data_IF_297907557702
#
_entry.id   IF_297907557702
#
_cell.length_a   1.000
_cell.length_b   1.000
_cell.length_c   1.000
_cell.angle_alpha   90.00
_cell.angle_beta   90.00
_cell.angle_gamma   90.00
#
_symmetry.space_group_name_H-M   'P 1'
#
loop_
_entity.id
_entity.type
_entity.pdbx_description
1 polymer ?
#
# COMPACT_ATOMS: atom_id res chain seq x y z
N UNK A 1 1.71 -19.71 -16.28
CA UNK A 1 1.05 -18.89 -15.41
C UNK A 1 1.23 -16.90 -15.76
N UNK A 2 0.40 -16.50 -16.47
CA UNK A 2 0.99 -15.37 -17.25
C UNK A 2 0.60 -14.10 -16.40
N UNK A 3 1.58 -13.33 -15.74
CA UNK A 3 1.83 -12.63 -15.04
C UNK A 3 1.00 -10.82 -15.88
N UNK A 4 -0.32 -10.30 -15.18
CA UNK A 4 -0.72 -8.93 -15.74
C UNK A 4 -0.19 -8.13 -15.17
N UNK A 5 0.38 -7.49 -15.96
CA UNK A 5 0.93 -5.87 -16.12
C UNK A 5 -0.01 -5.10 -14.71
N UNK A 6 0.39 -3.92 -14.41
CA UNK A 6 -0.43 -2.96 -13.77
C UNK A 6 -1.18 -2.24 -14.26
N UNK A 7 -2.62 -2.33 -14.77
CA UNK A 7 -3.56 -1.72 -16.11
C UNK A 7 -2.67 0.38 -15.64
N UNK A 8 -2.90 0.33 -16.71
CA UNK A 8 -2.54 1.97 -17.70
C UNK A 8 -3.17 3.00 -16.74
N UNK A 9 -4.79 2.36 -16.25
CA UNK A 9 -5.41 3.89 -16.12
C UNK A 9 -4.96 4.05 -14.38
N UNK A 10 -4.07 3.97 -14.04
CA UNK A 10 -3.99 4.35 -12.93
C UNK A 10 -2.62 5.07 -13.19
N UNK A 11 -2.28 5.40 -13.78
CA UNK A 11 -1.17 6.27 -14.93
C UNK A 11 -1.95 7.77 -15.08
N UNK A 12 -3.01 8.04 -15.02
CA UNK A 12 -3.76 9.39 -15.06
C UNK A 12 -3.17 10.35 -14.48
N UNK A 13 -3.17 11.59 -15.06
CA UNK A 13 -3.20 12.80 -14.16
C UNK A 13 -4.26 12.94 -13.55
N UNK A 14 -4.47 13.61 -12.45
CA UNK A 14 -5.68 13.81 -11.77
C UNK A 14 -6.96 14.83 -12.24
N UNK A 15 -6.87 15.31 -13.64
CA UNK A 15 -7.79 15.80 -14.23
C UNK A 15 -8.72 15.36 -15.85
N UNK A 16 -8.49 14.45 -15.84
CA UNK A 16 -9.79 13.32 -16.47
C UNK A 16 -10.93 12.11 -15.86
N UNK A 17 -10.50 12.07 -15.11
CA UNK A 17 -11.64 11.29 -13.99
C UNK A 17 -13.64 12.02 -13.94
N UNK A 18 -13.45 13.06 -14.15
CA UNK A 18 -14.93 13.67 -13.95
C UNK A 18 -15.86 13.42 -15.16
N UNK A 19 -14.86 13.05 -16.55
CA UNK A 19 -15.82 12.78 -17.50
C UNK A 19 -16.40 11.19 -17.83
N UNK A 20 -15.64 10.07 -17.11
CA UNK A 20 -16.31 8.97 -17.06
C UNK A 20 -17.64 8.56 -16.30
N UNK A 21 -17.39 9.73 -15.14
CA UNK A 21 -18.77 9.57 -14.09
C UNK A 21 -20.23 9.82 -14.92
N UNK A 22 -19.98 10.76 -15.92
CA UNK A 22 -21.59 11.13 -16.25
C UNK A 22 -22.17 10.33 -17.31
N UNK A 23 -21.43 9.14 -17.45
CA UNK A 23 -22.26 8.02 -18.30
C UNK A 23 -22.89 6.89 -18.04
N UNK A 24 -23.24 6.38 -17.27
CA UNK A 24 -23.78 5.13 -16.40
C UNK A 24 -24.82 5.57 -15.82
N UNK A 25 -25.87 6.26 -16.23
CA UNK A 25 -27.35 5.97 -16.11
C UNK A 25 -28.04 4.70 -17.00
N UNK A 26 -28.36 3.74 -15.74
CA UNK A 26 -29.40 2.75 -16.04
C UNK A 26 -30.49 2.94 -14.95
N UNK A 27 -31.71 2.35 -15.52
CA UNK A 27 -33.16 2.75 -15.26
C UNK A 27 -33.93 2.21 -14.02
N UNK A 28 -34.73 2.58 -13.47
CA UNK A 28 -36.04 2.34 -12.12
C UNK A 28 -36.91 0.60 -12.64
N UNK A 29 -36.77 -0.05 -11.64
CA UNK A 29 -37.86 -0.96 -11.43
C UNK A 29 -37.81 -1.13 -10.40
N UNK A 30 -39.31 -0.15 -9.72
CA UNK A 30 -39.93 -0.79 -8.53
C UNK A 30 -40.71 -2.06 -8.92
N UNK A 31 -41.50 -2.95 -7.93
CA UNK A 31 -41.48 -3.93 -7.64
C UNK A 31 -42.42 -4.56 -6.45
N UNK A 32 -43.49 -3.35 -6.20
CA UNK A 32 -43.88 -4.01 -4.67
C UNK A 32 -44.37 -5.55 -4.41
N UNK A 33 -44.48 -5.78 -3.06
CA UNK A 33 -44.82 -7.38 -2.71
C UNK A 33 -45.90 -7.10 -1.39
N UNK A 34 -46.70 -6.99 -1.77
CA UNK A 34 -47.80 -6.88 -0.91
C UNK A 34 -47.81 -8.12 0.03
N UNK A 35 -47.85 -8.59 1.42
CA UNK A 35 -48.59 -9.82 1.83
C UNK A 35 -47.36 -10.85 2.71
N UNK A 36 -47.64 -10.69 3.90
CA UNK A 36 -46.79 -11.41 4.97
C UNK A 36 -47.11 -10.44 6.36
N UNK A 37 -47.77 -10.97 7.89
CA UNK A 37 -48.51 -10.63 8.76
C UNK A 37 -47.35 -10.18 9.88
N UNK A 38 -47.25 -9.26 10.69
CA UNK A 38 -46.48 -9.09 11.64
C UNK A 38 -46.55 -9.89 12.37
N UNK A 39 -44.82 -11.03 12.79
CA UNK A 39 -45.22 -11.46 14.35
C UNK A 39 -44.10 -10.45 15.39
N UNK A 40 -44.47 -10.36 16.51
CA UNK A 40 -43.35 -9.28 16.98
C UNK A 40 -42.48 -10.02 17.29
N UNK A 41 -41.33 -10.34 17.00
CA UNK A 41 -39.77 -10.58 16.85
C UNK A 41 -39.06 -9.26 18.43
N UNK A 42 -38.74 -10.24 19.42
CA UNK A 42 -38.22 -9.60 20.46
C UNK A 42 -37.00 -8.71 20.38
N UNK A 43 -36.90 -7.51 21.03
CA UNK A 43 -35.46 -6.61 20.61
C UNK A 43 -34.28 -7.44 20.99
N UNK A 44 -34.04 -8.14 19.68
CA UNK A 44 -32.75 -8.61 19.30
C UNK A 44 -31.98 -7.69 18.99
N UNK A 45 -30.70 -7.62 19.68
CA UNK A 45 -29.62 -6.88 19.87
C UNK A 45 -28.91 -6.65 18.24
N UNK A 46 -29.15 -5.22 18.03
CA UNK A 46 -28.32 -5.01 16.82
C UNK A 46 -27.82 -5.87 16.38
N UNK A 47 -27.23 -6.07 14.93
CA UNK A 47 -25.94 -6.54 14.60
C UNK A 47 -25.33 -5.17 14.68
N UNK A 48 -24.21 -5.92 15.17
CA UNK A 48 -23.11 -4.59 15.17
C UNK A 48 -22.63 -3.71 13.70
N UNK A 49 -22.65 -2.77 13.32
CA UNK A 49 -22.81 -2.17 12.10
C UNK A 49 -21.43 -2.56 11.53
N UNK A 50 -21.48 -3.33 10.23
CA UNK A 50 -20.51 -3.69 9.56
C UNK A 50 -18.88 -2.36 9.73
N UNK A 51 -18.23 -2.58 10.42
CA UNK A 51 -17.22 -1.99 10.77
C UNK A 51 -16.62 -1.98 9.04
N UNK A 52 -16.11 -0.51 7.87
CA UNK A 52 -15.66 -0.66 7.22
C UNK A 52 -14.47 -1.22 7.27
N UNK A 53 -14.12 -2.31 6.62
CA UNK A 53 -12.84 -2.43 6.75
C UNK A 53 -11.81 -2.09 6.59
N UNK A 54 -11.14 -1.13 7.98
CA UNK A 54 -10.33 0.14 7.98
C UNK A 54 -9.26 -0.74 7.83
N UNK A 55 -8.04 -0.88 6.54
CA UNK A 55 -7.02 -1.22 5.87
C UNK A 55 -6.19 -0.63 7.28
N UNK A 56 -5.95 0.15 7.84
CA UNK A 56 -5.19 0.43 8.51
C UNK A 56 -5.43 0.47 10.16
N UNK A 57 -6.44 -0.26 11.03
CA UNK A 57 -7.14 -0.61 11.60
C UNK A 57 -5.89 -2.03 11.62
N UNK A 58 -6.58 -3.11 10.88
CA UNK A 58 -6.48 -4.52 10.23
C UNK A 58 -4.49 -4.62 10.23
N UNK A 59 -4.28 -3.51 10.31
CA UNK A 59 -2.78 -3.00 9.61
C UNK A 59 -1.90 -3.60 11.34
N UNK A 60 -2.67 -2.16 12.31
CA UNK A 60 -1.39 -1.87 12.95
C UNK A 60 -1.94 -2.98 14.18
N UNK A 61 -3.34 -3.79 14.25
CA UNK A 61 -3.16 -5.30 14.69
C UNK A 61 -2.09 -6.19 14.72
N UNK A 62 -1.44 -6.39 12.98
CA UNK A 62 -1.23 -7.20 12.23
C UNK A 62 0.39 -7.14 12.57
N UNK A 63 0.70 -5.32 12.85
CA UNK A 63 2.16 -4.84 13.17
C UNK A 63 2.34 -5.09 14.44
N UNK A 64 1.43 -4.80 15.42
CA UNK A 64 1.38 -5.21 16.71
C UNK A 64 2.05 -6.78 17.06
N UNK A 65 0.99 -7.66 16.13
CA UNK A 65 1.31 -8.70 16.59
C UNK A 65 2.70 -8.83 15.78
N UNK A 66 3.40 -8.20 14.82
CA UNK A 66 4.55 -8.94 14.37
C UNK A 66 6.19 -7.88 15.33
N UNK A 67 5.26 -7.39 16.44
CA UNK A 67 6.06 -6.87 17.64
C UNK A 67 6.52 -5.61 17.12
N UNK A 68 5.91 -4.87 15.85
CA UNK A 68 6.09 -3.29 16.23
C UNK A 68 4.63 -2.62 16.52
N UNK A 69 5.11 -2.03 17.84
CA UNK A 69 4.09 -0.81 18.13
C UNK A 69 4.61 0.48 17.61
N UNK A 70 4.31 1.67 18.71
CA UNK A 70 4.26 2.90 18.46
C UNK A 70 5.69 3.62 18.38
N UNK A 71 6.70 2.86 19.33
CA UNK A 71 8.00 3.14 19.90
C UNK A 71 9.16 2.44 18.46
N UNK A 72 8.66 1.38 18.15
CA UNK A 72 9.03 0.34 17.61
C UNK A 72 8.95 0.97 16.27
N UNK A 73 8.06 2.02 15.59
CA UNK A 73 7.64 2.48 14.36
C UNK A 73 8.62 3.57 14.32
N UNK A 74 8.80 4.68 15.09
CA UNK A 74 9.83 5.43 15.21
C UNK A 74 11.32 5.48 14.77
N UNK A 75 11.81 4.08 15.59
CA UNK A 75 13.16 3.65 15.36
C UNK A 75 13.55 3.37 13.80
N UNK A 76 12.21 2.50 13.24
CA UNK A 76 12.28 2.12 11.96
C UNK A 76 12.34 2.78 11.36
N UNK A 77 11.85 3.90 11.49
CA UNK A 77 11.84 5.10 10.40
C UNK A 77 13.16 5.98 10.21
N UNK A 78 13.53 5.99 11.90
CA UNK A 78 14.83 6.76 11.83
C UNK A 78 15.97 6.18 11.24
N UNK A 79 16.57 4.43 11.53
CA UNK A 79 17.08 3.56 10.58
C UNK A 79 16.76 3.56 9.08
N UNK A 80 15.61 3.71 8.83
CA UNK A 80 15.22 3.51 7.16
C UNK A 80 15.27 4.84 6.40
N UNK A 81 15.65 5.94 7.47
CA UNK A 81 16.17 6.95 6.59
C UNK A 81 17.31 7.35 6.12
N UNK A 82 18.25 6.93 7.45
CA UNK A 82 19.85 6.26 7.15
C UNK A 82 20.05 5.15 5.99
N UNK A 83 19.01 4.55 5.98
CA UNK A 83 19.57 3.84 4.45
C UNK A 83 19.54 4.18 3.44
N UNK A 84 18.38 4.58 3.01
CA UNK A 84 17.75 4.89 1.84
C UNK A 84 18.65 6.18 1.57
N UNK A 85 18.95 7.19 2.00
CA UNK A 85 20.18 8.37 1.92
C UNK A 85 21.73 7.45 1.55
N UNK A 86 21.92 6.65 2.09
CA UNK A 86 22.56 5.59 1.44
C UNK A 86 22.40 4.83 -0.20
N UNK A 87 21.63 4.46 0.05
CA UNK A 87 21.09 3.65 -1.44
C UNK A 87 20.75 1.88 -1.45
N UNK A 88 19.75 1.78 -2.20
CA UNK A 88 19.64 0.16 -2.29
C UNK A 88 20.54 -0.79 -2.47
N UNK A 89 21.78 -0.58 -3.10
CA UNK A 89 22.57 -1.18 -3.78
C UNK A 89 23.77 -1.47 -2.17
N UNK A 90 23.66 -0.38 -0.81
CA UNK A 90 25.23 -0.18 -0.43
C UNK A 90 25.01 -1.42 0.73
N UNK A 91 25.99 -1.35 1.60
CA UNK A 91 25.58 -2.18 2.94
C UNK A 91 25.08 -2.38 3.96
N UNK A 92 24.69 -0.38 3.99
CA UNK A 92 23.92 0.60 4.70
C UNK A 92 22.56 -0.03 4.89
N UNK A 93 22.32 -0.30 3.44
CA UNK A 93 20.49 -0.92 2.95
C UNK A 93 20.39 -2.23 3.29
N UNK A 94 21.31 -3.19 2.96
CA UNK A 94 21.11 -4.82 3.36
C UNK A 94 21.11 -4.59 5.07
N UNK A 95 22.51 -3.97 5.18
CA UNK A 95 22.46 -4.28 7.34
C UNK A 95 21.27 -3.90 7.62
N UNK A 96 20.43 -2.98 7.39
CA UNK A 96 19.30 -2.34 7.78
C UNK A 96 17.77 -3.48 7.51
N UNK A 97 18.07 -3.96 6.29
CA UNK A 97 17.11 -5.26 6.01
C UNK A 97 17.24 -6.12 6.53
N UNK A 98 18.76 -6.96 6.93
CA UNK A 98 19.01 -7.78 7.69
C UNK A 98 18.52 -7.92 9.27
N UNK A 99 18.61 -6.29 10.14
CA UNK A 99 18.13 -5.84 11.34
C UNK A 99 16.90 -6.08 11.60
N UNK A 100 16.14 -5.39 10.81
CA UNK A 100 14.80 -5.29 10.59
C UNK A 100 14.29 -7.06 10.44
N UNK A 101 14.34 -7.99 9.96
CA UNK A 101 13.79 -9.15 9.30
C UNK A 101 14.60 -10.10 10.54
N UNK A 102 15.41 -9.97 11.53
CA UNK A 102 15.91 -10.66 12.35
C UNK A 102 14.55 -10.40 13.97
N UNK A 103 14.43 -8.81 13.66
CA UNK A 103 13.24 -8.85 15.10
C UNK A 103 11.86 -9.22 14.47
N UNK A 104 11.40 -9.25 12.96
CA UNK A 104 10.13 -10.34 12.55
C UNK A 104 10.35 -11.48 12.97
N UNK A 105 8.78 -11.92 13.39
CA UNK A 105 8.25 -13.33 13.55
C UNK A 105 7.32 -13.89 12.27
N UNK A 106 7.68 -15.37 12.28
CA UNK A 106 7.14 -15.89 11.01
C UNK A 106 8.05 -16.02 9.88
N UNK A 107 7.14 -16.75 8.71
CA UNK A 107 7.48 -16.89 7.28
C UNK A 107 7.26 -15.46 6.64
N UNK A 108 8.30 -15.34 5.27
CA UNK A 108 7.96 -14.16 4.65
C UNK A 108 8.56 -13.00 5.35
N UNK A 109 9.61 -12.69 6.36
CA UNK A 109 10.05 -11.80 6.85
C UNK A 109 10.29 -10.30 6.30
N UNK A 110 10.83 -10.65 4.87
CA UNK A 110 11.65 -9.49 3.55
C UNK A 110 10.21 -9.26 3.67
N UNK A 111 9.22 -10.11 2.92
CA UNK A 111 7.91 -9.42 1.98
C UNK A 111 7.15 -8.31 3.51
N UNK A 112 7.08 -8.96 4.48
CA UNK A 112 6.39 -8.35 5.62
C UNK A 112 7.35 -6.97 5.86
N UNK A 113 8.89 -6.68 6.36
CA UNK A 113 9.13 -5.26 6.04
C UNK A 113 8.88 -4.63 5.41
N UNK A 114 9.03 -4.54 3.82
CA UNK A 114 8.53 -4.08 2.90
C UNK A 114 7.32 -3.34 2.67
N UNK A 115 6.07 -4.50 3.15
CA UNK A 115 4.79 -3.65 3.51
C UNK A 115 4.68 -3.00 4.45
N UNK A 116 5.76 -2.96 5.79
CA UNK A 116 5.31 -2.50 6.75
C UNK A 116 6.62 -1.00 6.23
N UNK A 117 7.26 -0.83 5.54
CA UNK A 117 8.22 0.35 5.09
C UNK A 117 7.14 0.75 3.94
N UNK A 118 6.38 0.19 3.08
CA UNK A 118 5.13 1.07 2.29
C UNK A 118 4.10 1.61 3.13
N UNK A 119 3.76 0.83 4.43
CA UNK A 119 2.66 1.59 4.89
C UNK A 119 2.89 2.95 5.37
N UNK A 120 4.51 3.23 5.92
CA UNK A 120 5.11 3.96 6.65
C UNK A 120 5.62 5.39 5.44
N UNK A 121 5.59 4.66 4.02
CA UNK A 121 5.91 5.49 3.06
C UNK A 121 5.64 7.17 3.14
N UNK A 122 4.18 7.77 3.23
CA UNK A 122 4.14 8.88 3.64
C UNK A 122 4.93 9.31 4.63
N UNK A 123 4.94 9.26 5.35
CA UNK A 123 6.26 9.40 6.71
C UNK A 123 7.32 9.84 6.27
N UNK A 124 7.96 9.16 5.17
CA UNK A 124 9.25 9.93 4.67
C UNK A 124 9.24 11.16 4.41
N UNK A 125 10.38 11.91 4.18
CA UNK A 125 10.78 13.15 3.78
C UNK A 125 10.36 13.25 2.03
N UNK A 126 9.91 14.24 1.80
CA UNK A 126 9.21 14.38 0.39
C UNK A 126 10.77 13.78 -0.56
N UNK A 127 11.82 14.28 -0.31
CA UNK A 127 13.31 14.50 -0.83
C UNK A 127 13.84 12.73 -0.93
N UNK A 128 13.37 11.85 0.11
CA UNK A 128 13.61 10.57 0.42
C UNK A 128 12.79 9.49 -0.64
N UNK A 129 11.77 9.74 -1.04
CA UNK A 129 11.19 8.89 -1.56
C UNK A 129 11.34 8.59 -2.80
N UNK A 130 12.01 9.19 -3.84
CA UNK A 130 12.84 8.66 -4.60
C UNK A 130 13.67 7.20 -4.35
N UNK A 131 14.64 7.87 -3.49
CA UNK A 131 15.39 6.88 -3.30
C UNK A 131 14.93 5.73 -2.45
N UNK A 132 14.15 5.44 -1.67
CA UNK A 132 13.48 4.87 -1.09
C UNK A 132 12.78 3.95 -2.16
N UNK A 133 12.23 4.30 -3.10
CA UNK A 133 11.97 3.99 -4.09
C UNK A 133 12.93 2.88 -4.85
N UNK A 134 13.47 3.04 -4.86
CA UNK A 134 14.92 3.03 -5.51
C UNK A 134 15.56 1.43 -4.99
N UNK A 135 15.76 1.81 -3.41
CA UNK A 135 16.06 0.63 -2.86
C UNK A 135 14.80 -0.23 -2.85
N UNK A 136 13.84 -0.21 -2.92
CA UNK A 136 12.87 -1.15 -2.98
C UNK A 136 13.39 -2.28 -4.39
N UNK A 137 12.95 -1.43 -5.17
CA UNK A 137 13.08 -2.34 -6.75
C UNK A 137 14.60 -2.50 -6.60
N UNK A 138 15.56 -2.44 -6.28
CA UNK A 138 17.15 -2.67 -6.26
C UNK A 138 17.13 -4.17 -5.43
N UNK A 139 16.59 -4.10 -4.24
CA UNK A 139 16.33 -5.02 -3.26
C UNK A 139 16.11 -6.56 -3.88
N UNK A 140 15.43 -6.70 -5.02
CA UNK A 140 15.35 -7.73 -5.74
C UNK A 140 13.33 -8.40 -5.54
N UNK A 141 13.56 -9.73 -5.79
CA UNK A 141 11.77 -10.28 -6.22
C UNK A 141 10.90 -9.53 -4.92
N UNK A 142 11.06 -9.60 -3.78
CA UNK A 142 10.02 -9.07 -3.00
C UNK A 142 10.18 -7.68 -3.01
N UNK A 143 10.91 -7.00 -2.51
CA UNK A 143 11.08 -5.65 -2.89
C UNK A 143 10.25 -4.92 -3.73
N UNK A 144 10.71 -5.89 -5.46
CA UNK A 144 9.27 -5.45 -6.72
C UNK A 144 7.78 -5.76 -6.39
N UNK A 145 7.81 -7.30 -5.76
CA UNK A 145 6.45 -7.45 -5.14
C UNK A 145 5.87 -6.51 -4.38
N UNK A 146 6.30 -6.00 -3.29
CA UNK A 146 5.73 -5.22 -2.58
C UNK A 146 5.32 -3.82 -3.28
N UNK A 147 6.12 -3.68 -3.72
CA UNK A 147 5.66 -2.13 -4.80
C UNK A 147 4.65 -2.19 -5.35
N UNK A 148 4.80 -3.37 -6.03
CA UNK A 148 3.59 -3.86 -7.21
C UNK A 148 2.26 -4.26 -6.57
N UNK A 149 2.04 -4.72 -5.35
CA UNK A 149 0.90 -5.03 -4.75
C UNK A 149 0.61 -3.52 -3.97
N UNK A 150 1.29 -2.77 -3.55
CA UNK A 150 1.16 -1.57 -3.19
C UNK A 150 0.96 -0.20 -3.44
N UNK A 151 1.23 -0.38 -4.89
CA UNK A 151 1.43 0.61 -5.43
C UNK A 151 0.51 2.24 -5.84
N UNK A 152 -0.75 1.86 -5.11
CA UNK A 152 -1.73 2.69 -4.70
C UNK A 152 -1.44 3.19 -3.52
N UNK A 153 -0.56 3.02 -2.60
CA UNK A 153 0.03 3.47 -1.45
C UNK A 153 1.05 4.32 -1.39
N UNK A 154 2.12 4.64 -3.03
CA UNK A 154 2.84 4.64 -2.95
C UNK A 154 3.06 5.57 -4.10
N UNK A 155 2.22 5.47 -5.40
CA UNK A 155 2.57 6.41 -6.34
C UNK A 155 1.34 7.26 -6.47
N UNK A 156 0.44 7.34 -5.59
CA UNK A 156 -0.69 8.24 -5.80
C UNK A 156 -0.45 9.77 -4.72
N UNK A 157 0.26 10.35 -5.47
CA UNK A 157 0.23 11.90 -4.82
C UNK A 157 1.96 11.64 -3.31
N UNK A 158 2.48 10.64 -3.62
CA UNK A 158 3.67 10.33 -3.13
C UNK A 158 4.93 11.07 -3.78
N UNK A 159 4.57 11.43 -4.89
CA UNK A 159 6.03 11.75 -5.69
C UNK A 159 5.22 13.51 -6.40
N UNK A 160 6.65 14.49 -5.73
CA UNK A 160 6.15 15.55 -7.17
C UNK A 160 6.42 15.40 -8.61
N UNK A 161 5.49 16.78 -9.12
CA UNK A 161 5.58 16.64 -10.77
C UNK A 161 7.09 15.98 -11.25
N UNK A 162 8.12 16.74 -11.07
CA UNK A 162 9.01 16.74 -10.94
C UNK A 162 9.92 15.78 -11.06
N UNK A 163 9.74 14.51 -10.00
CA UNK A 163 10.02 13.58 -9.57
C UNK A 163 9.59 12.27 -10.78
N UNK A 164 8.57 12.71 -11.32
CA UNK A 164 7.76 11.44 -11.76
C UNK A 164 8.80 10.87 -12.87
N UNK A 165 9.28 11.55 -13.68
CA UNK A 165 9.93 11.29 -15.10
C UNK A 165 11.19 9.78 -14.38
N UNK A 166 11.65 10.32 -13.30
CA UNK A 166 12.89 9.40 -12.37
C UNK A 166 12.07 8.48 -11.75
N UNK A 167 10.58 8.60 -11.23
CA UNK A 167 9.83 7.36 -10.76
C UNK A 167 9.54 5.72 -12.44
N UNK A 168 8.88 6.76 -13.43
CA UNK A 168 9.10 6.17 -14.18
C UNK A 168 10.32 5.30 -14.97
N UNK A 169 11.47 6.00 -14.97
CA UNK A 169 12.90 5.10 -15.57
C UNK A 169 12.71 4.09 -14.57
N UNK A 170 13.07 4.57 -12.81
CA UNK A 170 13.32 3.28 -12.14
C UNK A 170 12.16 2.11 -12.68
N UNK A 171 11.18 2.39 -12.42
CA UNK A 171 9.61 1.28 -12.59
C UNK A 171 10.13 0.76 -13.99
N UNK A 172 10.58 1.13 -15.45
CA UNK A 172 11.30 0.99 -16.44
C UNK A 172 12.35 -0.34 -16.31
N UNK A 173 12.93 0.22 -15.23
CA UNK A 173 14.70 -0.49 -15.35
C UNK A 173 14.32 -1.74 -14.52
N UNK A 174 13.25 -1.77 -13.54
CA UNK A 174 12.58 -2.77 -12.77
C UNK A 174 11.58 -3.76 -13.77
N UNK A 175 11.40 -3.37 -15.01
CA UNK A 175 10.58 -4.21 -15.84
C UNK A 175 9.23 -4.20 -15.43
N UNK A 176 8.70 -3.30 -14.79
CA UNK A 176 6.96 -3.03 -14.13
C UNK A 176 6.54 -1.89 -15.23
N UNK A 177 7.14 -1.36 -15.47
CA UNK A 177 6.53 -0.77 -16.63
C UNK A 177 6.92 -1.21 -18.27
N UNK A 178 6.10 -1.02 -19.43
CA UNK A 178 6.59 -1.68 -20.58
C UNK A 178 6.73 0.17 -21.30
#
# INVERSE_FOLDING_TARGET
MMSSPIPDISLVAPSDMEEASRASATPDVAQEIQGVANIPEAPGLLPFPPVPPDPDTAFQFQSEFLGFGEAASEDILSDWRRAVRRGGATLEWRAFVARWQARMSGDHTRYALFHLLIFHFGRLEPQLRLAALACFLTDGSDGRDAVKRNWKRIGLGAFSREQWPSVQRLLREAGMLR
#
